data_IF_618741512695
#
_entry.id   IF_618741512695
#
_cell.length_a   1.000
_cell.length_b   1.000
_cell.length_c   1.000
_cell.angle_alpha   90.00
_cell.angle_beta   90.00
_cell.angle_gamma   90.00
#
_symmetry.space_group_name_H-M   'P 1'
#
loop_
_entity.id
_entity.type
_entity.pdbx_description
1 polymer ?
#
# COMPACT_ATOMS: atom_id res chain seq x y z
N UNK A 1 3.11 13.80 -16.14
CA UNK A 1 4.88 13.22 -16.44
C UNK A 1 5.20 12.50 -15.45
N UNK A 2 5.83 12.05 -15.34
CA UNK A 2 6.80 11.34 -14.22
C UNK A 2 7.86 10.56 -14.52
N UNK A 3 9.02 10.67 -13.77
CA UNK A 3 10.46 10.47 -13.80
C UNK A 3 10.75 9.76 -12.25
N UNK A 4 11.55 8.54 -12.96
CA UNK A 4 11.98 7.23 -11.68
C UNK A 4 13.55 7.17 -11.39
N UNK A 5 14.09 7.48 -10.14
CA UNK A 5 15.86 6.79 -10.40
C UNK A 5 15.96 5.97 -9.36
N UNK A 6 16.90 5.13 -9.66
CA UNK A 6 17.08 4.22 -8.15
C UNK A 6 18.49 3.83 -8.24
N UNK A 7 19.22 3.32 -7.28
CA UNK A 7 20.36 2.72 -7.56
C UNK A 7 19.81 1.82 -6.07
N UNK A 8 20.26 -0.28 -6.19
CA UNK A 8 20.53 -0.71 -5.37
C UNK A 8 21.42 -1.46 -5.65
N UNK A 9 21.67 -1.78 -4.32
CA UNK A 9 23.02 -3.05 -3.64
C UNK A 9 22.13 -4.10 -2.77
N UNK A 10 23.30 -4.67 -2.38
CA UNK A 10 23.10 -6.06 -1.37
C UNK A 10 22.60 -5.54 0.17
N UNK A 11 23.32 -4.32 0.05
CA UNK A 11 23.22 -3.90 1.76
C UNK A 11 22.43 -2.55 1.62
N UNK A 12 22.19 -1.69 0.71
CA UNK A 12 21.19 -0.45 0.83
C UNK A 12 20.64 0.03 -0.67
N UNK A 13 19.84 0.39 -0.85
CA UNK A 13 19.04 0.91 -1.66
C UNK A 13 18.73 2.39 -1.69
N UNK A 14 18.44 3.21 -2.59
CA UNK A 14 17.92 4.25 -2.50
C UNK A 14 17.01 4.78 -4.19
N UNK A 15 15.66 5.42 -4.23
CA UNK A 15 14.97 5.31 -5.09
C UNK A 15 14.27 6.75 -4.86
N UNK A 16 14.17 7.71 -6.30
CA UNK A 16 13.67 9.25 -5.97
C UNK A 16 12.84 9.08 -7.26
N UNK A 17 11.50 9.46 -7.17
CA UNK A 17 10.22 9.74 -8.03
C UNK A 17 9.75 11.14 -8.10
N UNK A 18 9.61 11.80 -9.25
CA UNK A 18 8.64 12.87 -9.77
C UNK A 18 7.71 12.35 -10.20
N UNK A 19 6.37 12.92 -9.77
CA UNK A 19 4.94 12.84 -10.34
C UNK A 19 4.26 14.28 -10.61
N UNK A 20 4.05 14.91 -11.65
CA UNK A 20 3.43 15.96 -12.11
C UNK A 20 2.44 15.49 -12.63
N UNK A 21 0.89 15.74 -12.14
CA UNK A 21 -0.20 15.58 -12.85
C UNK A 21 -0.42 17.41 -12.76
N UNK A 22 -1.26 17.66 -14.78
CA UNK A 22 -2.24 18.35 -14.97
C UNK A 22 -3.52 17.50 -15.31
N UNK A 23 -4.35 18.55 -14.74
CA UNK A 23 -5.93 18.10 -14.78
C UNK A 23 -6.78 19.67 -15.49
N UNK A 24 -7.13 19.23 -16.63
CA UNK A 24 -8.14 20.15 -17.06
C UNK A 24 -9.60 20.07 -16.47
N UNK A 25 -10.31 20.65 -15.74
CA UNK A 25 -11.63 20.91 -15.59
C UNK A 25 -12.06 21.36 -16.54
N UNK A 26 -13.37 20.98 -17.13
CA UNK A 26 -14.33 20.67 -17.88
C UNK A 26 -15.32 21.54 -17.76
N UNK A 27 -15.44 23.01 -16.80
CA UNK A 27 -16.62 23.62 -16.35
C UNK A 27 -15.91 25.08 -16.55
N UNK A 28 -16.71 25.91 -16.73
CA UNK A 28 -16.96 27.80 -17.33
C UNK A 28 -16.18 27.99 -16.09
N UNK A 29 -14.90 28.50 -15.87
CA UNK A 29 -13.48 28.82 -15.18
C UNK A 29 -12.61 28.09 -15.43
N UNK A 30 -11.87 27.95 -16.46
CA UNK A 30 -10.57 26.97 -16.54
C UNK A 30 -9.70 27.15 -15.46
N UNK A 31 -9.55 26.62 -14.09
CA UNK A 31 -8.74 26.20 -13.43
C UNK A 31 -7.75 25.23 -13.57
N UNK A 32 -6.59 25.19 -14.11
CA UNK A 32 -6.19 24.26 -14.42
C UNK A 32 -5.30 23.96 -13.02
N UNK A 33 -5.56 22.94 -12.37
CA UNK A 33 -4.72 22.28 -11.02
C UNK A 33 -3.89 21.33 -11.51
N UNK A 34 -2.51 22.13 -11.22
CA UNK A 34 -1.09 21.34 -11.82
C UNK A 34 -0.62 21.27 -10.23
N UNK A 35 -0.54 19.72 -10.05
CA UNK A 35 -0.21 19.11 -8.55
C UNK A 35 1.24 18.70 -9.01
N UNK A 36 2.96 18.85 -8.29
CA UNK A 36 3.60 18.18 -8.30
C UNK A 36 4.09 17.55 -7.07
N UNK A 37 4.69 16.59 -7.15
CA UNK A 37 5.36 15.58 -5.89
C UNK A 37 6.68 14.84 -6.34
N UNK A 38 7.68 15.48 -5.25
CA UNK A 38 8.75 14.68 -5.20
C UNK A 38 8.89 13.46 -4.18
N UNK A 39 9.06 12.51 -4.56
CA UNK A 39 9.41 11.54 -3.40
C UNK A 39 10.91 10.65 -3.17
N UNK A 40 11.30 10.54 -2.13
CA UNK A 40 12.79 9.96 -1.71
C UNK A 40 12.17 8.59 -0.76
N UNK A 41 12.98 7.27 -1.41
CA UNK A 41 12.68 6.06 -0.07
C UNK A 41 14.23 5.66 0.15
N UNK A 42 14.69 5.26 0.75
CA UNK A 42 15.92 4.41 0.91
C UNK A 42 15.61 3.01 2.20
N UNK A 43 16.67 2.33 2.01
CA UNK A 43 16.87 1.44 2.59
C UNK A 43 17.92 0.60 3.31
N UNK A 44 18.75 0.43 4.27
CA UNK A 44 19.99 -0.19 4.99
C UNK A 44 19.60 -1.63 5.55
N UNK A 45 20.06 -2.58 5.06
CA UNK A 45 20.19 -4.03 5.92
C UNK A 45 21.27 -3.44 7.15
N UNK A 46 20.95 -3.66 8.29
CA UNK A 46 21.93 -3.16 9.72
C UNK A 46 22.19 -4.92 9.48
N UNK A 47 22.46 -5.73 9.47
CA UNK A 47 23.03 -7.14 9.45
C UNK A 47 22.20 -8.31 8.75
N UNK A 48 22.30 -9.41 9.32
CA UNK A 48 21.15 -10.32 8.57
C UNK A 48 19.56 -10.15 8.66
N UNK A 49 19.49 -9.65 10.17
CA UNK A 49 17.78 -9.72 10.94
C UNK A 49 17.05 -8.27 10.73
N UNK A 50 18.21 -6.99 10.25
CA UNK A 50 17.21 -5.74 10.73
C UNK A 50 17.39 -4.81 9.25
N UNK A 51 16.84 -4.15 8.64
CA UNK A 51 16.60 -3.13 7.66
C UNK A 51 16.09 -1.96 8.29
N UNK A 52 16.66 -1.19 7.93
CA UNK A 52 16.25 0.55 8.30
C UNK A 52 15.29 0.66 6.72
N UNK A 53 14.37 1.71 7.26
CA UNK A 53 13.81 2.57 5.90
C UNK A 53 13.38 4.05 6.05
N UNK A 54 13.68 4.54 5.12
CA UNK A 54 13.46 6.24 4.94
C UNK A 54 12.41 6.41 3.94
N UNK A 55 11.25 7.01 4.06
CA UNK A 55 10.42 7.71 2.73
C UNK A 55 9.88 8.95 2.86
N UNK A 56 10.57 9.71 2.30
CA UNK A 56 10.19 11.09 2.49
C UNK A 56 9.50 11.72 0.53
N UNK A 57 8.30 12.44 1.24
CA UNK A 57 7.64 13.11 0.38
C UNK A 57 7.33 14.43 0.48
N UNK A 58 7.52 15.76 -1.10
CA UNK A 58 7.68 16.68 -0.81
C UNK A 58 6.74 17.14 -1.36
N UNK A 59 5.66 18.31 -1.87
CA UNK A 59 4.92 18.75 -2.29
C UNK A 59 5.45 19.77 -2.94
N UNK A 60 5.37 19.87 -4.62
CA UNK A 60 6.37 20.91 -5.23
C UNK A 60 5.11 22.03 -5.99
N UNK A 61 4.41 21.38 -6.35
CA UNK A 61 3.39 22.47 -6.28
C UNK A 61 1.63 21.76 -5.77
N UNK A 62 0.52 22.66 -5.36
CA UNK A 62 -0.71 22.15 -5.31
C UNK A 62 -0.79 21.73 -3.73
N UNK A 63 -1.69 21.20 -3.35
CA UNK A 63 -2.36 21.11 -1.89
C UNK A 63 -0.79 20.40 -1.26
N UNK A 64 -0.67 20.65 0.06
CA UNK A 64 0.81 20.42 0.56
C UNK A 64 0.18 19.49 0.84
N UNK A 65 1.09 18.56 1.38
CA UNK A 65 0.83 16.92 1.52
C UNK A 65 2.31 16.32 1.66
N UNK A 66 2.83 17.22 2.52
CA UNK A 66 4.72 16.58 3.10
C UNK A 66 4.62 15.85 4.04
N UNK A 67 5.50 14.88 3.55
CA UNK A 67 5.04 13.40 4.99
C UNK A 67 6.72 12.96 4.83
N UNK A 68 7.15 12.39 5.94
CA UNK A 68 8.46 11.86 6.01
C UNK A 68 8.46 10.05 7.26
N UNK A 69 8.40 9.12 6.64
CA UNK A 69 8.67 7.98 7.24
C UNK A 69 9.79 7.27 7.71
N UNK A 70 10.04 7.05 8.59
CA UNK A 70 10.99 6.12 9.40
C UNK A 70 10.80 4.92 9.99
N UNK A 71 11.35 3.90 9.44
CA UNK A 71 10.69 2.77 9.90
C UNK A 71 11.75 1.27 9.85
N UNK A 72 11.59 0.38 10.74
CA UNK A 72 12.49 -0.54 11.04
C UNK A 72 11.74 -2.12 10.78
N UNK A 73 12.14 -2.95 10.38
CA UNK A 73 11.81 -4.34 9.93
C UNK A 73 12.82 -5.33 10.70
N UNK A 74 12.51 -6.18 11.75
CA UNK A 74 13.27 -7.32 12.13
C UNK A 74 12.96 -8.44 11.92
N UNK A 75 13.50 -9.67 11.52
CA UNK A 75 13.33 -11.29 11.27
C UNK A 75 13.68 -11.75 12.53
N UNK A 76 12.42 -11.82 13.60
CA UNK A 76 12.82 -12.28 14.87
C UNK A 76 12.80 -13.87 14.56
N UNK A 77 12.63 -14.75 13.70
CA UNK A 77 12.31 -15.99 13.48
C UNK A 77 12.44 -16.19 11.59
N UNK A 78 12.87 -17.47 11.03
CA UNK A 78 12.56 -17.00 9.53
C UNK A 78 11.29 -17.20 8.88
N UNK A 79 10.61 -17.66 9.77
CA UNK A 79 8.88 -17.09 9.53
C UNK A 79 8.44 -16.18 10.55
N UNK A 80 9.06 -15.28 11.14
CA UNK A 80 8.08 -14.12 11.51
C UNK A 80 9.14 -12.60 11.78
N UNK A 81 8.22 -12.07 11.15
CA UNK A 81 8.96 -10.89 10.82
C UNK A 81 8.01 -9.44 11.56
N UNK A 82 8.37 -8.67 12.50
CA UNK A 82 8.27 -7.32 13.70
C UNK A 82 8.48 -6.15 12.37
N UNK A 83 7.72 -5.29 12.32
CA UNK A 83 8.15 -4.37 11.54
C UNK A 83 7.32 -3.27 12.55
N UNK A 84 8.05 -1.81 12.87
CA UNK A 84 7.66 -0.27 13.92
C UNK A 84 7.83 0.51 12.65
N UNK A 85 7.34 1.57 12.35
CA UNK A 85 7.12 2.89 11.57
C UNK A 85 6.92 4.11 12.24
N UNK A 86 7.15 5.02 11.93
CA UNK A 86 6.34 6.20 12.72
C UNK A 86 6.68 7.36 11.41
N UNK A 87 5.91 8.22 11.26
CA UNK A 87 5.27 8.99 10.06
C UNK A 87 5.04 10.15 10.45
N UNK A 88 5.25 11.57 10.12
CA UNK A 88 5.41 12.86 10.50
C UNK A 88 5.13 13.76 9.27
N UNK A 89 4.53 14.21 9.24
CA UNK A 89 3.58 15.63 8.10
C UNK A 89 2.54 16.51 7.62
N UNK A 90 2.89 17.23 7.05
CA UNK A 90 1.56 18.05 6.82
C UNK A 90 -0.19 17.54 6.99
N UNK A 91 -0.07 15.85 6.77
CA UNK A 91 -1.53 15.44 6.99
C UNK A 91 -1.76 14.88 8.56
N UNK A 92 -0.59 14.92 9.20
CA UNK A 92 -0.21 14.31 10.78
C UNK A 92 0.86 13.55 11.06
N UNK A 93 0.42 12.88 12.18
CA UNK A 93 1.74 12.05 12.48
C UNK A 93 1.07 10.51 13.01
N UNK A 94 2.04 9.54 12.72
CA UNK A 94 1.35 8.28 12.75
C UNK A 94 2.44 7.64 13.44
N UNK A 95 2.32 6.41 14.51
CA UNK A 95 3.11 5.25 14.90
C UNK A 95 2.25 3.95 14.41
N UNK A 96 3.14 2.83 13.86
CA UNK A 96 2.35 1.62 13.34
C UNK A 96 3.31 0.57 13.67
N UNK A 97 2.86 -0.55 14.24
CA UNK A 97 3.54 -1.65 14.85
C UNK A 97 2.87 -2.69 14.34
N UNK A 98 3.51 -3.81 13.13
CA UNK A 98 3.04 -4.95 12.80
C UNK A 98 4.45 -6.38 13.42
N UNK A 99 3.16 -7.62 12.68
CA UNK A 99 3.97 -8.79 12.96
C UNK A 99 3.56 -9.39 11.77
N UNK A 100 4.00 -10.08 10.78
CA UNK A 100 3.94 -11.25 9.94
C UNK A 100 4.49 -12.28 10.03
N UNK A 101 3.28 -13.35 10.28
CA UNK A 101 3.94 -14.75 10.45
C UNK A 101 3.91 -15.74 9.32
N UNK A 102 4.55 -16.43 8.73
CA UNK A 102 4.66 -16.94 7.62
C UNK A 102 4.36 -18.76 7.92
N UNK A 103 3.46 -19.01 7.58
CA UNK A 103 3.02 -20.62 7.87
C UNK A 103 2.78 -21.33 6.53
N UNK A 104 3.81 -22.27 6.10
CA UNK A 104 4.09 -22.79 4.87
C UNK A 104 4.06 -21.39 3.52
N UNK A 105 3.28 -21.61 2.69
CA UNK A 105 3.00 -20.98 2.01
C UNK A 105 2.12 -19.64 1.66
N UNK A 106 1.34 -19.56 3.38
CA UNK A 106 0.42 -18.47 3.92
C UNK A 106 1.11 -17.65 4.47
N UNK A 107 0.08 -16.84 4.74
CA UNK A 107 0.91 -15.33 5.54
C UNK A 107 -0.16 -14.87 6.70
N UNK A 108 -0.28 -14.61 8.11
CA UNK A 108 -0.99 -14.00 9.02
C UNK A 108 -0.18 -12.91 9.39
N UNK A 109 -1.22 -11.61 9.37
CA UNK A 109 -0.27 -10.35 9.67
C UNK A 109 -1.38 -9.57 10.81
N UNK A 110 -0.92 -8.99 11.91
CA UNK A 110 -1.26 -8.25 12.50
C UNK A 110 -0.33 -6.56 12.50
N UNK A 111 -1.17 -5.52 12.31
CA UNK A 111 -1.00 -4.29 12.29
C UNK A 111 -1.81 -3.65 13.55
N UNK A 112 -1.25 -2.72 14.08
CA UNK A 112 -1.45 -1.93 14.79
C UNK A 112 -1.15 -0.33 14.36
N UNK A 113 -1.84 0.81 14.28
CA UNK A 113 -1.52 2.10 13.44
C UNK A 113 -2.47 2.81 14.47
N UNK A 114 -1.86 4.04 15.49
CA UNK A 114 -1.85 5.51 15.95
C UNK A 114 -2.01 6.27 15.37
N UNK A 115 -2.83 7.14 14.49
CA UNK A 115 -2.76 8.30 14.00
C UNK A 115 -3.31 9.40 14.60
N UNK A 116 -2.86 10.51 14.37
CA UNK A 116 -3.02 12.21 14.87
C UNK A 116 -3.56 13.16 13.61
N UNK A 117 -4.58 13.23 13.42
CA UNK A 117 -4.28 13.91 11.99
C UNK A 117 -5.58 15.80 12.45
N UNK A 118 -6.05 16.39 11.70
CA UNK A 118 -7.08 17.53 11.89
C UNK A 118 -8.46 17.24 12.45
N UNK A 119 -8.78 15.50 12.29
CA UNK A 119 -9.82 15.35 12.59
C UNK A 119 -10.22 14.28 14.14
N UNK A 120 -8.66 14.48 14.70
CA UNK A 120 -8.31 13.27 16.26
C UNK A 120 -8.07 12.94 15.85
N UNK A 121 -7.67 11.63 17.16
CA UNK A 121 -6.91 10.57 17.08
C UNK A 121 -7.44 9.28 16.46
N UNK A 122 -7.08 8.45 15.71
CA UNK A 122 -7.61 7.41 15.44
C UNK A 122 -6.96 6.15 15.41
N UNK A 123 -7.30 5.27 16.11
CA UNK A 123 -6.28 3.66 15.86
C UNK A 123 -7.00 3.10 15.05
N UNK A 124 -6.54 1.94 14.84
CA UNK A 124 -6.43 1.37 13.73
C UNK A 124 -5.91 -0.04 13.81
N UNK A 125 -6.70 -1.42 13.81
CA UNK A 125 -6.11 -2.45 14.26
C UNK A 125 -6.40 -3.25 12.78
N UNK A 126 -5.54 -3.88 11.83
CA UNK A 126 -5.81 -4.75 11.13
C UNK A 126 -5.44 -6.22 11.13
N UNK A 127 -6.01 -7.12 10.93
CA UNK A 127 -5.72 -8.64 11.16
C UNK A 127 -5.63 -9.19 9.37
N UNK A 128 -5.26 -9.88 9.08
CA UNK A 128 -5.48 -10.44 7.83
C UNK A 128 -4.47 -11.81 7.78
N UNK A 129 -4.66 -12.42 6.65
CA UNK A 129 -4.37 -13.65 6.01
C UNK A 129 -4.45 -13.54 4.50
N UNK A 130 -3.62 -14.15 4.47
CA UNK A 130 -3.12 -14.69 2.57
C UNK A 130 -2.73 -15.99 2.59
N UNK A 131 -3.19 -16.57 1.83
CA UNK A 131 -2.96 -18.16 1.49
C UNK A 131 -3.00 -18.11 -0.08
N UNK A 132 -2.10 -18.65 -0.71
CA UNK A 132 -2.09 -19.81 -2.38
C UNK A 132 -3.14 -20.69 -2.36
N UNK A 133 -3.99 -20.91 -3.10
CA UNK A 133 -4.94 -21.84 -3.61
C UNK A 133 -4.14 -22.40 -4.88
N UNK A 134 -3.47 -23.64 -4.89
CA UNK A 134 -2.57 -23.79 -6.05
C UNK A 134 -1.33 -22.64 -6.72
N UNK A 135 -1.68 -23.38 -7.78
CA UNK A 135 -0.19 -22.48 -8.45
C UNK A 135 -0.54 -21.08 -9.01
N UNK A 136 -2.08 -20.71 -9.48
CA UNK A 136 -1.96 -19.10 -9.83
C UNK A 136 -3.23 -18.02 -9.14
N UNK A 137 -3.59 -19.10 -7.85
CA UNK A 137 -4.84 -18.66 -7.17
C UNK A 137 -4.53 -18.18 -5.77
N UNK A 138 -4.91 -16.68 -5.24
CA UNK A 138 -4.62 -16.29 -3.99
C UNK A 138 -5.81 -15.62 -3.27
N UNK A 139 -5.73 -16.44 -2.28
CA UNK A 139 -7.15 -16.00 -1.26
C UNK A 139 -6.62 -14.92 0.27
N UNK A 140 -7.81 -14.06 0.57
CA UNK A 140 -6.89 -13.08 1.07
C UNK A 140 -8.38 -12.59 2.11
N UNK A 141 -7.98 -12.33 3.46
CA UNK A 141 -8.97 -12.00 3.87
C UNK A 141 -8.13 -10.62 5.11
N UNK A 142 -9.24 -9.59 5.23
CA UNK A 142 -8.68 -8.68 6.28
C UNK A 142 -9.74 -8.04 6.98
N UNK A 143 -9.60 -7.59 8.39
CA UNK A 143 -10.71 -7.18 9.57
C UNK A 143 -9.91 -6.24 9.73
N UNK A 144 -10.40 -4.69 9.73
CA UNK A 144 -10.02 -3.51 9.92
C UNK A 144 -10.93 -3.05 10.99
N UNK A 145 -10.39 -2.76 12.12
CA UNK A 145 -11.35 -2.19 13.46
C UNK A 145 -10.62 -0.55 13.66
N UNK A 146 -11.89 0.13 13.59
CA UNK A 146 -11.05 1.52 13.36
C UNK A 146 -12.37 2.22 14.52
N UNK A 147 -11.27 2.78 15.70
CA UNK A 147 -11.96 3.15 16.81
C UNK A 147 -11.30 4.72 16.52
N UNK A 148 -12.30 6.09 17.30
CA UNK A 148 -11.99 7.57 16.38
C UNK A 148 -13.20 8.20 17.22
N UNK A 149 -12.84 9.55 17.59
CA UNK A 149 -13.73 10.06 18.59
C UNK A 149 -15.04 10.35 18.32
N UNK A 150 -15.65 10.04 16.78
CA UNK A 150 -16.74 9.78 16.22
C UNK A 150 -17.57 8.52 16.44
N UNK A 151 -16.81 7.55 17.17
CA UNK A 151 -16.85 6.14 17.30
C UNK A 151 -15.84 5.00 16.80
N UNK A 152 -17.03 3.76 16.59
CA UNK A 152 -16.37 2.82 16.10
C UNK A 152 -16.48 2.43 14.75
N UNK A 153 -15.60 1.76 13.82
CA UNK A 153 -15.92 1.00 12.72
C UNK A 153 -15.48 -0.62 12.09
N UNK A 154 -16.02 -1.09 12.15
CA UNK A 154 -15.34 -2.69 11.52
C UNK A 154 -15.99 -2.68 10.46
N UNK A 155 -14.73 -3.27 9.49
CA UNK A 155 -13.94 -2.92 8.00
C UNK A 155 -14.13 -4.64 7.63
N UNK A 156 -14.81 -5.87 6.77
CA UNK A 156 -14.16 -6.64 6.79
C UNK A 156 -14.05 -6.77 5.16
N UNK A 157 -13.15 -7.78 4.82
CA UNK A 157 -12.83 -8.02 3.18
C UNK A 157 -12.68 -9.26 3.35
N UNK A 158 -13.08 -9.79 1.65
CA UNK A 158 -12.57 -11.17 1.40
C UNK A 158 -12.27 -11.02 0.03
N UNK A 159 -11.29 -11.73 -0.17
CA UNK A 159 -11.11 -11.39 -1.41
C UNK A 159 -10.62 -12.48 -2.56
N UNK A 160 -10.50 -13.07 -3.34
CA UNK A 160 -9.87 -14.10 -4.61
C UNK A 160 -9.39 -13.52 -5.69
N UNK A 161 -7.71 -13.68 -6.03
CA UNK A 161 -7.20 -13.34 -6.94
C UNK A 161 -6.59 -14.52 -8.03
N UNK A 162 -6.87 -14.28 -9.27
CA UNK A 162 -6.14 -15.57 -10.28
C UNK A 162 -5.39 -14.82 -11.22
N UNK A 163 -4.31 -15.45 -11.67
CA UNK A 163 -3.42 -15.17 -12.37
C UNK A 163 -3.39 -16.40 -13.26
N UNK A 164 -3.54 -15.84 -14.77
CA UNK A 164 -3.08 -16.46 -15.92
C UNK A 164 -1.81 -16.19 -16.90
N UNK A 165 -1.21 -16.96 -17.10
CA UNK A 165 0.26 -16.72 -17.80
C UNK A 165 -0.54 -17.35 -19.83
N UNK A 166 -0.79 -16.06 -20.55
CA UNK A 166 -1.50 -16.74 -21.57
C UNK A 166 -0.64 -16.65 -22.94
N UNK A 167 0.92 -16.86 -22.51
CA UNK A 167 2.14 -16.76 -23.50
C UNK A 167 2.94 -15.90 -23.16
N UNK A 168 4.04 -16.01 -24.24
CA UNK A 168 5.16 -15.35 -24.28
C UNK A 168 5.10 -14.02 -23.91
N UNK A 169 4.91 -13.52 -22.49
CA UNK A 169 5.23 -12.07 -21.45
C UNK A 169 3.78 -11.70 -21.97
N UNK A 170 2.76 -12.63 -21.60
CA UNK A 170 1.50 -12.20 -21.35
C UNK A 170 0.72 -12.91 -20.28
N UNK A 171 0.19 -11.96 -19.62
CA UNK A 171 -0.07 -12.37 -17.86
C UNK A 171 -1.68 -11.71 -17.76
N UNK A 172 -2.65 -12.54 -17.48
CA UNK A 172 -3.64 -11.93 -17.00
C UNK A 172 -4.18 -12.21 -15.99
N UNK A 173 -4.73 -10.99 -15.09
CA UNK A 173 -5.07 -11.29 -13.48
C UNK A 173 -6.35 -11.17 -13.26
N UNK A 174 -7.20 -11.91 -12.46
CA UNK A 174 -8.97 -11.34 -11.97
C UNK A 174 -8.61 -11.14 -10.52
N UNK A 175 -9.42 -10.17 -10.12
CA UNK A 175 -9.75 -10.69 -8.66
C UNK A 175 -11.09 -9.92 -8.32
N UNK A 176 -11.40 -10.48 -7.17
CA UNK A 176 -12.96 -10.06 -6.47
C UNK A 176 -12.60 -10.15 -5.48
N UNK A 177 -13.81 -9.10 -4.88
CA UNK A 177 -13.58 -8.78 -3.53
C UNK A 177 -14.78 -8.16 -2.78
N UNK A 178 -15.28 -9.00 -1.68
CA UNK A 178 -16.58 -8.39 -1.20
C UNK A 178 -15.80 -7.74 0.34
N UNK A 179 -16.24 -6.44 0.91
CA UNK A 179 -16.59 -6.02 1.79
C UNK A 179 -17.36 -5.70 2.11
N UNK A 180 -17.65 -5.77 3.77
CA UNK A 180 -18.66 -5.28 4.70
C UNK A 180 -18.00 -4.77 5.67
N UNK A 181 -19.14 -3.13 5.60
CA UNK A 181 -18.83 -2.10 7.03
C UNK A 181 -19.25 -1.92 7.98
N UNK A 182 -19.45 -2.44 9.19
CA UNK A 182 -20.26 -2.17 10.41
C UNK A 182 -19.58 -0.99 10.90
N UNK A 183 -20.80 0.52 11.09
CA UNK A 183 -20.48 1.27 11.54
C UNK A 183 -21.72 1.67 12.53
N UNK A 184 -21.58 2.30 13.44
CA UNK A 184 -23.13 2.88 14.59
C UNK A 184 -24.30 3.88 13.27
N UNK A 185 -23.67 4.24 12.61
CA UNK A 185 -24.69 4.39 11.38
C UNK A 185 -25.41 3.19 10.65
N UNK A 186 -24.99 2.30 10.83
CA UNK A 186 -25.40 1.16 9.97
C UNK A 186 -24.45 0.51 9.08
N UNK A 187 -25.04 -0.62 8.70
CA UNK A 187 -23.88 -1.95 7.92
C UNK A 187 -24.05 -1.37 6.27
N UNK A 188 -22.67 -1.27 5.65
CA UNK A 188 -22.83 -1.67 4.27
C UNK A 188 -22.12 -2.63 3.59
N UNK A 189 -22.40 -2.95 2.17
CA UNK A 189 -21.71 -3.97 1.42
C UNK A 189 -21.10 -3.66 0.32
N UNK A 190 -19.78 -3.95 0.17
CA UNK A 190 -19.50 -3.95 -1.62
C UNK A 190 -18.85 -4.71 -1.93
N UNK A 191 -19.40 -5.16 -3.21
CA UNK A 191 -18.55 -6.27 -3.83
C UNK A 191 -17.40 -5.75 -5.24
N UNK A 192 -16.43 -5.55 -5.84
CA UNK A 192 -15.72 -5.22 -6.56
C UNK A 192 -14.78 -6.32 -7.31
N UNK A 193 -15.34 -6.09 -8.62
CA UNK A 193 -14.35 -7.06 -9.79
C UNK A 193 -13.08 -6.42 -10.43
N UNK A 194 -11.85 -6.85 -10.34
CA UNK A 194 -10.96 -5.76 -11.45
C UNK A 194 -10.03 -7.01 -12.27
N UNK A 195 -10.13 -6.26 -13.47
CA UNK A 195 -9.08 -7.50 -14.38
C UNK A 195 -7.90 -6.46 -14.93
N UNK A 196 -7.01 -6.89 -15.09
CA UNK A 196 -5.50 -6.75 -15.70
C UNK A 196 -5.01 -7.38 -16.87
N UNK A 197 -4.44 -6.89 -17.84
CA UNK A 197 -3.48 -7.71 -18.76
C UNK A 197 -2.31 -6.91 -18.75
N UNK A 198 -1.54 -7.81 -18.72
CA UNK A 198 0.22 -7.18 -18.54
C UNK A 198 0.83 -7.88 -19.86
N UNK A 199 1.60 -6.73 -20.50
CA UNK A 199 2.98 -7.81 -21.38
C UNK A 199 3.97 -6.95 -20.80
N UNK A 200 5.08 -8.20 -20.80
CA UNK A 200 6.32 -7.73 -20.63
C UNK A 200 7.57 -8.61 -21.49
N UNK A 201 8.32 -8.07 -21.85
CA UNK A 201 9.40 -8.50 -22.74
C UNK A 201 10.60 -8.16 -22.34
N UNK A 202 11.23 -9.14 -21.56
CA UNK A 202 12.36 -9.12 -20.86
C UNK A 202 13.56 -8.28 -21.78
N UNK A 203 14.12 -7.42 -21.06
CA UNK A 203 14.96 -6.37 -21.46
C UNK A 203 14.44 -5.35 -22.64
N UNK A 204 13.14 -5.00 -22.45
CA UNK A 204 12.93 -4.24 -23.85
C UNK A 204 11.96 -3.21 -22.90
N UNK A 205 10.40 -3.95 -22.61
CA UNK A 205 8.90 -2.72 -22.69
C UNK A 205 8.10 -3.76 -21.80
N UNK A 206 7.75 -2.94 -21.16
CA UNK A 206 6.79 -3.55 -20.03
C UNK A 206 5.11 -2.67 -20.04
N UNK A 207 4.18 -3.49 -20.28
CA UNK A 207 2.35 -2.51 -20.68
C UNK A 207 1.58 -3.27 -19.50
N UNK A 208 1.25 -2.24 -19.26
CA UNK A 208 0.01 -2.97 -17.88
C UNK A 208 -1.06 -1.68 -18.15
N UNK A 209 -2.47 -2.51 -18.50
CA UNK A 209 -4.32 -2.28 -18.35
C UNK A 209 -4.68 -2.26 -17.29
N UNK A 210 -5.46 -1.72 -16.90
CA UNK A 210 -6.20 -2.29 -15.50
C UNK A 210 -7.70 -1.69 -15.81
N UNK A 211 -8.74 -2.02 -15.62
CA UNK A 211 -10.24 -1.98 -15.31
C UNK A 211 -10.72 -2.53 -14.49
N UNK A 212 -11.36 -1.19 -13.71
CA UNK A 212 -12.06 -1.41 -12.11
C UNK A 212 -13.73 -2.04 -12.46
#
# INVERSE_FOLDING_TARGET
>A
TAAQWGHESKRWGVACEYLGTESESGGEVGAERRSAHAAARGWIRLGEKLTGRVDAQRTLSGEERDQATVGVQYQALPSLALELRGTDGTLGRSAQGGAVLKVGESQIYLTEKLAEDRAGEKLSTVLGARSPIGRSSRIYTEYLWETFDGGQRLNSLVGLQRQWDLGPGFRFLLSGEATQVDAEAGASRRTAVAGSLSYSKPGRFTWVTRDE
#
